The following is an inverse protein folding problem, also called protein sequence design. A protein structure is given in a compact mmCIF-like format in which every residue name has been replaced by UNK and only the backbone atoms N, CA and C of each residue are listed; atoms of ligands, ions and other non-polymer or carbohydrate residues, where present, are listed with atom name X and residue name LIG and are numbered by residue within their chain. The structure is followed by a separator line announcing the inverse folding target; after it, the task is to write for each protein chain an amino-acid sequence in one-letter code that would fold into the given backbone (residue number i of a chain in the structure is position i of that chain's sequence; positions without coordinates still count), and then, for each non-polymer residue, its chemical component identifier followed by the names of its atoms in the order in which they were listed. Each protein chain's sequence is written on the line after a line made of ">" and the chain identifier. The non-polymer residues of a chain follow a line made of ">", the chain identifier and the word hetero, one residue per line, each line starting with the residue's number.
data_IF_138090812209
#
_entry.id   IF_138090812209
#
_cell.length_a   1.000
_cell.length_b   1.000
_cell.length_c   1.000
_cell.angle_alpha   90.00
_cell.angle_beta   90.00
_cell.angle_gamma   90.00
#
_symmetry.space_group_name_H-M   'P 1'
#
loop_
_entity.id
_entity.type
_entity.pdbx_description
1 polymer ?
#
# COMPACT_ATOMS: atom_id res chain seq x y z
N UNK A 1 5.50 50.65 -13.66
CA UNK A 1 4.42 50.28 -12.49
C UNK A 1 3.80 48.64 -12.53
N UNK A 2 4.67 47.67 -13.09
CA UNK A 2 4.85 46.61 -13.52
C UNK A 2 4.91 45.52 -13.15
N UNK A 3 6.19 45.64 -11.91
CA UNK A 3 6.99 44.74 -11.32
C UNK A 3 6.77 44.52 -10.13
N UNK A 4 5.67 45.32 -9.37
CA UNK A 4 5.14 44.69 -8.03
C UNK A 4 4.59 43.96 -8.17
N UNK A 5 3.47 43.56 -9.06
CA UNK A 5 2.13 42.55 -9.57
C UNK A 5 2.33 41.28 -9.20
N UNK A 6 3.88 40.60 -9.82
CA UNK A 6 4.33 39.41 -9.77
C UNK A 6 4.48 38.88 -9.05
N UNK A 7 5.36 39.60 -8.03
CA UNK A 7 6.19 39.24 -6.81
C UNK A 7 5.00 38.68 -5.98
N UNK A 8 4.33 39.38 -5.38
CA UNK A 8 2.94 39.59 -4.88
C UNK A 8 2.19 38.00 -5.37
N UNK A 9 1.69 37.48 -6.39
CA UNK A 9 1.11 36.60 -7.11
C UNK A 9 1.59 35.44 -7.29
N UNK A 10 2.87 35.36 -6.87
CA UNK A 10 3.65 34.47 -6.41
C UNK A 10 4.12 33.65 -5.23
N UNK A 11 3.90 34.43 -4.18
CA UNK A 11 4.00 34.22 -2.94
C UNK A 11 2.32 34.03 -2.62
N UNK A 12 1.15 34.98 -2.77
CA UNK A 12 0.30 34.09 -2.44
C UNK A 12 -0.35 32.91 -3.52
N UNK A 13 0.19 32.53 -4.96
CA UNK A 13 0.18 31.31 -5.08
C UNK A 13 0.93 30.11 -4.20
N UNK A 14 2.53 30.40 -3.66
CA UNK A 14 3.08 29.29 -2.44
C UNK A 14 2.39 29.69 -1.63
N UNK A 15 1.76 30.60 -0.48
CA UNK A 15 0.84 30.13 0.45
C UNK A 15 -0.35 29.40 0.02
N UNK A 16 -0.89 30.02 -0.97
CA UNK A 16 -2.32 28.42 -0.77
C UNK A 16 -1.76 26.95 -1.51
N UNK A 17 -0.83 26.83 -1.90
CA UNK A 17 -0.50 25.74 -2.19
C UNK A 17 0.33 24.87 -0.97
N UNK A 18 0.96 25.48 -0.44
CA UNK A 18 1.80 25.29 0.96
C UNK A 18 -0.02 24.87 2.22
N UNK A 19 -0.76 25.80 1.85
CA UNK A 19 -2.49 25.39 2.86
C UNK A 19 -3.17 24.14 2.03
N UNK A 20 -3.05 23.80 0.94
CA UNK A 20 -3.87 22.55 0.43
C UNK A 20 -2.71 21.19 0.63
N UNK A 21 -1.38 21.39 0.67
CA UNK A 21 -0.53 20.57 1.15
C UNK A 21 -0.73 20.08 2.54
N UNK A 22 -0.51 20.91 3.58
CA UNK A 22 -1.12 20.80 4.93
C UNK A 22 -1.78 20.43 5.20
N UNK A 23 -3.12 20.50 4.29
CA UNK A 23 -4.21 20.35 4.23
C UNK A 23 -4.84 18.84 3.79
N UNK A 24 -3.70 18.30 2.95
CA UNK A 24 -3.72 17.18 2.34
C UNK A 24 -2.97 15.67 2.89
N UNK A 25 -2.13 16.18 4.05
CA UNK A 25 -1.21 15.63 4.85
C UNK A 25 -2.16 15.24 6.02
N UNK A 26 -2.77 16.30 6.56
CA UNK A 26 -3.95 15.98 7.57
C UNK A 26 -4.58 15.14 7.21
N UNK A 27 -5.37 14.94 6.46
CA UNK A 27 -6.82 14.20 5.26
C UNK A 27 -5.93 13.00 5.63
N UNK A 28 -4.75 12.68 4.63
CA UNK A 28 -4.46 11.29 4.55
C UNK A 28 -4.11 10.53 5.72
N UNK A 29 -3.47 11.37 7.09
CA UNK A 29 -3.25 11.07 8.07
C UNK A 29 -4.53 10.13 8.77
N UNK A 30 -5.80 11.48 8.63
CA UNK A 30 -6.70 10.47 9.40
C UNK A 30 -7.38 9.32 8.82
N UNK A 31 -7.36 9.48 7.10
CA UNK A 31 -7.82 8.24 6.77
C UNK A 31 -6.91 6.88 7.26
N UNK A 32 -5.83 7.43 7.17
CA UNK A 32 -4.72 5.98 7.73
C UNK A 32 -5.59 5.84 9.25
N UNK A 33 -6.12 6.51 9.91
CA UNK A 33 -6.75 6.40 11.40
C UNK A 33 -8.07 5.84 11.40
N UNK A 34 -8.63 6.42 10.51
CA UNK A 34 -10.24 5.35 9.96
C UNK A 34 -9.98 4.14 9.35
N UNK A 35 -8.74 4.28 8.52
CA UNK A 35 -8.52 2.97 8.15
C UNK A 35 -8.05 1.66 8.93
N UNK A 36 -7.27 2.11 10.05
CA UNK A 36 -6.72 1.11 11.31
C UNK A 36 -8.12 1.06 12.34
N UNK A 37 -8.63 1.96 12.50
CA UNK A 37 -10.25 1.36 13.62
C UNK A 37 -10.99 1.01 12.52
N UNK A 38 -11.04 0.28 11.46
CA UNK A 38 -11.83 -0.70 10.82
C UNK A 38 -13.21 0.26 9.89
N UNK A 39 -12.77 1.71 10.18
CA UNK A 39 -14.03 2.73 9.27
C UNK A 39 -13.18 3.10 7.96
N UNK A 40 -13.49 1.90 6.82
CA UNK A 40 -13.32 1.77 6.03
C UNK A 40 -13.98 3.00 4.80
N UNK A 41 -16.24 3.04 5.54
CA UNK A 41 -16.44 4.26 4.67
C UNK A 41 -15.74 5.22 4.76
N UNK A 42 -15.69 5.80 6.15
CA UNK A 42 -14.76 7.39 6.27
C UNK A 42 -13.46 7.41 5.66
N UNK A 43 -12.31 6.38 5.81
CA UNK A 43 -11.10 6.45 5.10
C UNK A 43 -11.58 6.46 3.29
N UNK A 44 -12.35 5.36 2.75
CA UNK A 44 -12.65 5.19 1.71
C UNK A 44 -13.33 6.93 1.12
N UNK A 45 -13.87 7.69 1.93
CA UNK A 45 -14.29 8.99 1.65
C UNK A 45 -13.37 9.83 1.47
N UNK A 46 -12.32 10.07 2.39
CA UNK A 46 -11.08 10.85 2.47
C UNK A 46 -10.81 10.93 1.22
N UNK A 47 -9.92 9.68 0.99
CA UNK A 47 -9.18 9.14 0.13
C UNK A 47 -9.49 9.63 -1.17
N UNK A 48 -10.91 9.06 -1.33
CA UNK A 48 -11.92 9.64 -2.80
C UNK A 48 -11.44 11.09 -2.94
N UNK A 49 -12.13 11.66 -1.88
CA UNK A 49 -11.59 13.29 -1.87
C UNK A 49 -9.97 13.73 -2.14
N UNK A 50 -8.94 13.32 -1.44
CA UNK A 50 -7.91 13.37 -1.87
C UNK A 50 -7.05 13.21 -3.25
N UNK A 51 -8.02 12.17 -3.77
CA UNK A 51 -7.52 11.34 -4.85
C UNK A 51 -7.66 12.50 -6.19
N UNK A 52 -8.85 12.95 -6.00
CA UNK A 52 -9.58 13.73 -6.89
C UNK A 52 -9.03 15.53 -6.91
N UNK A 53 -7.91 15.24 -6.00
CA UNK A 53 -6.86 16.63 -5.74
C UNK A 53 -5.54 16.23 -6.50
N UNK A 54 -5.25 15.31 -5.98
CA UNK A 54 -3.59 14.66 -6.67
C UNK A 54 -4.04 13.00 -6.91
N UNK A 55 -4.68 12.64 -8.39
CA UNK A 55 -4.88 11.57 -8.96
C UNK A 55 -3.42 10.24 -8.83
N UNK A 56 -2.35 10.98 -9.10
CA UNK A 56 -0.94 10.30 -9.13
C UNK A 56 -0.32 10.07 -7.63
N UNK A 57 -1.19 10.17 -6.40
CA UNK A 57 -0.59 10.55 -5.09
C UNK A 57 -0.84 9.01 -4.72
N UNK A 58 0.09 8.28 -4.77
CA UNK A 58 0.76 6.54 -4.48
C UNK A 58 0.10 6.24 -3.17
N UNK A 59 0.34 6.98 -1.92
CA UNK A 59 0.29 7.22 -0.78
C UNK A 59 -1.67 6.81 -0.76
N UNK A 60 -2.54 7.50 -1.20
CA UNK A 60 -3.95 7.38 -1.20
C UNK A 60 -3.97 6.34 -2.54
N UNK A 61 -3.16 5.99 -3.31
CA UNK A 61 -3.86 4.88 -4.22
C UNK A 61 -3.13 3.18 -3.69
N UNK A 62 -2.34 3.16 -2.48
CA UNK A 62 -2.12 2.11 -1.72
C UNK A 62 -3.17 2.10 -0.88
N UNK A 63 -4.02 2.77 0.04
CA UNK A 63 -4.73 2.96 1.24
C UNK A 63 -5.90 3.09 0.10
N UNK A 64 -6.31 3.45 -0.79
CA UNK A 64 -7.51 2.57 -1.41
C UNK A 64 -7.81 1.71 -1.64
N UNK A 65 -6.34 0.93 -2.36
CA UNK A 65 -6.29 -0.53 -2.95
C UNK A 65 -6.69 -1.55 -1.22
N UNK A 66 -5.76 -1.01 -0.11
CA UNK A 66 -5.78 -1.83 1.26
C UNK A 66 -7.44 -1.76 1.71
N UNK A 67 -8.18 -0.28 1.25
CA UNK A 67 -9.63 -0.35 2.28
C UNK A 67 -10.44 -1.22 1.23
N UNK A 68 -10.44 -1.08 0.11
CA UNK A 68 -10.83 -1.90 -0.85
C UNK A 68 -10.89 -3.58 -0.97
N UNK A 69 -9.84 -3.78 -0.61
CA UNK A 69 -9.57 -5.45 -0.26
C UNK A 69 -10.21 -5.57 1.05
N UNK A 70 -9.98 -4.84 2.12
CA UNK A 70 -10.76 -5.56 3.48
C UNK A 70 -12.28 -5.43 3.49
N UNK A 71 -12.61 -4.44 2.46
CA UNK A 71 -14.16 -4.27 2.14
C UNK A 71 -14.65 -5.92 0.88
N UNK A 72 -13.11 -6.70 0.61
CA UNK A 72 -14.00 -7.73 -0.20
C UNK A 72 -13.76 -7.14 -1.91
N UNK A 73 -13.88 -6.26 -1.87
CA UNK A 73 -14.23 -4.99 -3.20
C UNK A 73 -12.60 -5.69 -4.40
N UNK A 74 -12.51 -6.90 -4.28
CA UNK A 74 -11.18 -6.82 -5.02
C UNK A 74 -10.88 -6.73 -6.38
N UNK A 75 -11.79 -6.57 -7.21
CA UNK A 75 -11.86 -6.00 -8.46
C UNK A 75 -11.08 -4.36 -8.25
N UNK A 76 -11.41 -3.42 -7.36
CA UNK A 76 -11.33 -2.26 -7.14
C UNK A 76 -9.65 -2.02 -6.53
N UNK A 77 -9.89 -3.07 -5.58
CA UNK A 77 -8.28 -2.91 -5.28
C UNK A 77 -7.26 -3.84 -5.91
N UNK A 78 -7.50 -4.36 -7.10
CA UNK A 78 -6.66 -4.54 -8.12
C UNK A 78 -6.14 -3.51 -8.84
N UNK A 79 -7.66 -2.56 -9.53
CA UNK A 79 -7.59 -1.59 -10.31
C UNK A 79 -6.84 -0.24 -9.67
N UNK A 80 -6.54 -0.16 -7.95
CA UNK A 80 -5.88 0.69 -7.57
C UNK A 80 -4.36 0.64 -7.45
N UNK A 81 -4.25 -0.98 -6.90
CA UNK A 81 -2.95 -0.71 -6.61
C UNK A 81 -2.05 -1.45 -8.64
N UNK A 82 -2.86 -1.65 -9.34
CA UNK A 82 -2.32 -1.05 -10.71
C UNK A 82 -2.09 0.16 -11.18
N UNK A 83 -2.90 1.18 -10.72
CA UNK A 83 -2.81 2.25 -10.91
C UNK A 83 -1.34 3.16 -9.94
N UNK A 84 -1.13 2.18 -8.70
CA UNK A 84 -0.09 2.99 -8.41
C UNK A 84 1.10 2.14 -8.81
N UNK A 85 1.26 0.87 -9.31
CA UNK A 85 2.05 0.41 -10.51
C UNK A 85 3.07 1.43 -11.24
N UNK A 86 1.48 1.85 -11.99
CA UNK A 86 1.53 2.79 -13.32
C UNK A 86 2.27 4.33 -12.73
N UNK A 87 1.74 4.66 -11.69
CA UNK A 87 2.58 5.65 -11.47
C UNK A 87 3.73 5.87 -10.58
N UNK A 88 4.30 4.18 -9.75
CA UNK A 88 5.79 4.11 -9.45
C UNK A 88 5.72 2.68 -9.47
N UNK A 89 6.68 2.12 -10.20
CA UNK A 89 6.85 0.54 -10.25
C UNK A 89 7.69 0.22 -9.71
N UNK A 90 8.35 1.07 -8.49
CA UNK A 90 9.52 0.59 -7.47
C UNK A 90 8.46 0.45 -6.24
N UNK A 91 7.19 0.71 -6.28
CA UNK A 91 6.36 0.52 -5.02
C UNK A 91 6.08 -0.92 -4.48
N UNK A 92 6.97 -1.31 -3.71
CA UNK A 92 6.78 -2.76 -2.95
C UNK A 92 5.37 -3.14 -2.63
N UNK A 93 4.72 -2.00 -1.65
CA UNK A 93 3.89 -2.58 -1.09
C UNK A 93 2.63 -2.66 -2.17
N UNK A 94 2.39 -2.11 -3.68
CA UNK A 94 1.03 -2.01 -4.90
C UNK A 94 1.34 -3.61 -5.48
N UNK A 95 2.27 -4.20 -5.36
CA UNK A 95 2.62 -5.33 -5.83
C UNK A 95 1.94 -6.78 -4.69
N UNK A 96 2.67 -6.19 -3.44
CA UNK A 96 1.83 -6.74 -2.51
C UNK A 96 0.42 -6.87 -2.29
N UNK A 97 -0.10 -5.64 -2.14
CA UNK A 97 -1.71 -5.57 -2.27
C UNK A 97 -2.32 -6.14 -3.81
N UNK A 98 -2.04 -6.06 -4.55
CA UNK A 98 -1.95 -6.83 -6.02
C UNK A 98 -1.76 -8.74 -5.52
N UNK A 99 -0.86 -8.74 -5.18
CA UNK A 99 -0.85 -10.13 -4.45
C UNK A 99 -1.50 -10.92 -3.79
N UNK A 100 -2.27 -10.05 -3.10
CA UNK A 100 -2.83 -10.18 -2.08
C UNK A 100 -4.45 -10.13 -3.07
N UNK A 101 -4.62 -9.91 -3.11
CA UNK A 101 -6.02 -9.96 -4.56
C UNK A 101 -5.96 -11.26 -5.30
N UNK A 102 -4.72 -11.64 -5.95
CA UNK A 102 -4.86 -12.79 -6.32
C UNK A 102 -4.74 -13.90 -5.73
N UNK A 103 -3.92 -13.90 -4.57
CA UNK A 103 -4.18 -15.03 -3.59
C UNK A 103 -5.87 -15.11 -2.85
N UNK A 104 -6.60 -14.22 -2.60
CA UNK A 104 -8.00 -14.25 -2.14
C UNK A 104 -8.73 -14.54 -3.59
N UNK A 105 -8.62 -14.25 -5.01
CA UNK A 105 -9.21 -15.29 -5.90
C UNK A 105 -8.68 -16.50 -6.67
N UNK A 106 -7.89 -17.17 -5.23
CA UNK A 106 -7.25 -18.32 -5.77
C UNK A 106 -6.04 -18.79 -6.92
N UNK A 107 -5.65 -17.41 -7.31
CA UNK A 107 -5.10 -17.18 -8.43
C UNK A 107 -2.93 -17.43 -7.82
N UNK A 108 -2.79 -18.55 -6.91
CA UNK A 108 -2.04 -18.55 -6.14
C UNK A 108 -0.53 -18.03 -6.76
N UNK A 109 -0.61 -18.26 -8.29
CA UNK A 109 0.75 -18.53 -9.13
C UNK A 109 1.08 -16.71 -9.62
N UNK A 110 -0.03 -16.14 -9.50
CA UNK A 110 0.11 -14.69 -10.10
C UNK A 110 0.68 -14.07 -8.78
N UNK A 111 -0.61 -14.32 -7.34
CA UNK A 111 0.11 -14.03 -6.01
C UNK A 111 1.93 -13.89 -6.16
N UNK A 112 2.38 -14.98 -6.20
CA UNK A 112 3.75 -15.78 -5.86
C UNK A 112 4.69 -14.77 -6.51
N UNK A 113 3.90 -14.48 -7.81
CA UNK A 113 5.14 -13.52 -8.62
C UNK A 113 5.06 -11.96 -7.97
N UNK A 114 4.08 -11.37 -8.15
CA UNK A 114 3.75 -10.16 -6.91
C UNK A 114 4.35 -10.32 -6.29
N UNK A 115 4.21 -10.77 -5.30
CA UNK A 115 5.02 -11.23 -3.83
C UNK A 115 6.57 -11.16 -3.64
N UNK A 116 7.23 -12.11 -4.74
CA UNK A 116 8.39 -12.22 -4.97
C UNK A 116 8.89 -10.74 -5.76
N UNK A 117 8.27 -9.93 -6.51
CA UNK A 117 8.71 -8.74 -7.15
C UNK A 117 8.78 -7.61 -6.26
N UNK A 118 7.99 -7.73 -5.28
CA UNK A 118 7.62 -6.86 -3.61
C UNK A 118 9.15 -6.75 -3.13
N UNK A 119 9.15 -7.68 -2.66
CA UNK A 119 10.57 -8.47 -1.75
C UNK A 119 11.83 -7.73 -2.46
N UNK A 120 12.07 -8.57 -3.46
CA UNK A 120 12.71 -7.87 -4.70
C UNK A 120 13.31 -6.32 -4.48
N UNK A 121 12.09 -5.65 -4.76
CA UNK A 121 12.31 -4.28 -4.84
C UNK A 121 12.82 -3.63 -3.44
N UNK A 122 11.97 -3.82 -2.02
CA UNK A 122 12.54 -3.68 -0.70
C UNK A 122 12.50 -5.14 -0.05
N UNK A 123 13.88 -5.26 -0.08
CA UNK A 123 14.37 -6.45 0.80
C UNK A 123 14.04 -6.43 2.01
N UNK A 124 14.13 -5.56 2.77
CA UNK A 124 13.56 -5.05 4.41
C UNK A 124 11.72 -5.10 4.45
N UNK A 125 11.12 -5.60 3.59
CA UNK A 125 9.49 -5.66 3.62
C UNK A 125 9.14 -7.07 4.08
N UNK A 126 8.80 -6.57 5.54
CA UNK A 126 8.11 -7.71 6.35
C UNK A 126 7.23 -8.36 5.92
N UNK A 127 6.17 -7.33 5.89
CA UNK A 127 4.88 -7.38 5.33
C UNK A 127 4.76 -8.69 4.15
N UNK A 128 5.40 -8.06 3.34
CA UNK A 128 6.24 -9.13 2.00
C UNK A 128 6.36 -10.34 2.02
N UNK A 129 7.71 -10.70 2.95
CA UNK A 129 7.63 -11.61 3.26
C UNK A 129 6.23 -12.85 3.92
N UNK A 130 5.98 -12.21 4.74
CA UNK A 130 4.96 -13.31 4.86
C UNK A 130 3.72 -13.60 4.25
N UNK A 131 3.47 -12.14 3.54
CA UNK A 131 2.44 -12.64 2.28
C UNK A 131 2.64 -13.79 1.32
N UNK A 132 4.09 -13.72 0.95
CA UNK A 132 4.79 -14.65 0.11
C UNK A 132 4.93 -15.96 1.06
N UNK A 133 5.35 -16.22 1.92
CA UNK A 133 5.16 -17.13 2.58
C UNK A 133 3.85 -18.23 2.93
N UNK A 134 2.53 -17.21 3.18
CA UNK A 134 1.50 -17.64 3.72
C UNK A 134 0.99 -18.32 2.19
N UNK A 135 1.66 -17.32 0.96
CA UNK A 135 1.24 -17.97 -0.66
C UNK A 135 1.84 -19.38 -0.85
N UNK A 136 3.21 -19.37 -0.69
CA UNK A 136 4.11 -20.52 -0.78
C UNK A 136 3.27 -21.66 0.39
N UNK A 137 3.20 -21.37 1.50
CA UNK A 137 2.19 -22.87 1.96
C UNK A 137 0.93 -23.37 1.81
N UNK A 138 0.09 -22.51 1.24
CA UNK A 138 -1.12 -22.28 0.06
C UNK A 138 -0.81 -23.71 -1.52
N UNK A 139 0.66 -23.00 -1.71
CA UNK A 139 0.86 -23.74 -3.05
C UNK A 139 1.83 -25.38 -2.57
N UNK A 140 1.75 -25.54 -1.12
CA UNK A 140 2.44 -26.56 -0.52
C UNK A 140 3.87 -26.53 -0.71
N UNK A 141 4.22 -25.49 -0.89
CA UNK A 141 5.89 -25.35 -0.98
C UNK A 141 6.64 -24.82 0.28
N UNK A 142 6.34 -25.35 1.06
CA UNK A 142 6.57 -25.68 2.42
C UNK A 142 7.93 -25.28 2.62
N UNK A 143 8.87 -25.99 2.24
CA UNK A 143 10.20 -25.41 2.74
C UNK A 143 10.90 -23.76 2.11
N UNK A 144 10.38 -23.58 1.38
CA UNK A 144 10.44 -22.29 0.85
C UNK A 144 9.60 -21.00 1.67
N UNK A 145 8.34 -21.85 2.14
CA UNK A 145 7.45 -20.88 3.15
C UNK A 145 8.30 -20.49 4.40
N UNK A 146 9.10 -21.86 4.99
CA UNK A 146 9.93 -21.18 5.97
C UNK A 146 10.97 -20.97 5.66
N UNK A 147 11.69 -20.40 4.93
CA UNK A 147 12.30 -19.55 4.25
C UNK A 147 12.57 -18.30 4.16
N UNK A 148 11.16 -18.05 3.85
CA UNK A 148 10.54 -16.42 3.15
C UNK A 148 10.17 -16.06 4.97
N UNK A 149 9.46 -16.76 5.64
CA UNK A 149 9.56 -17.01 7.04
C UNK A 149 10.47 -16.11 7.78
N UNK A 150 11.55 -17.15 7.85
CA UNK A 150 12.85 -17.01 8.63
C UNK A 150 13.52 -15.90 8.02
N UNK A 151 13.33 -15.39 7.15
CA UNK A 151 13.81 -13.83 6.59
C UNK A 151 13.03 -12.86 6.97
N UNK A 152 11.87 -13.56 7.25
CA UNK A 152 11.13 -11.98 8.19
C UNK A 152 11.38 -11.76 9.37
N UNK A 153 11.70 -12.86 10.05
CA UNK A 153 12.45 -12.60 11.54
C UNK A 153 13.45 -12.56 11.71
N UNK A 154 14.67 -12.33 10.45
CA UNK A 154 16.02 -11.97 10.15
C UNK A 154 16.18 -10.15 10.64
N UNK A 155 14.37 -9.61 9.59
CA UNK A 155 14.61 -8.10 10.00
C UNK A 155 13.65 -7.90 11.44
N UNK A 156 12.47 -8.46 11.56
CA UNK A 156 11.84 -8.69 13.17
C UNK A 156 12.17 -9.61 14.05
N UNK A 157 13.02 -9.82 14.84
CA UNK A 157 12.92 -10.80 15.62
C UNK A 157 11.88 -11.41 16.78
N UNK A 158 10.96 -10.33 16.77
CA UNK A 158 10.39 -10.14 18.10
C UNK A 158 8.79 -10.47 17.05
N UNK A 159 8.70 -10.84 16.13
CA UNK A 159 7.86 -10.92 14.82
C UNK A 159 6.65 -12.52 15.66
N UNK A 160 6.11 -11.99 16.30
CA UNK A 160 4.99 -13.09 17.05
C UNK A 160 4.14 -14.15 16.22
N UNK A 161 3.96 -13.57 14.94
CA UNK A 161 2.53 -14.33 14.21
C UNK A 161 3.52 -15.27 13.51
N UNK A 162 4.75 -14.65 12.77
CA UNK A 162 5.79 -16.10 12.39
C UNK A 162 5.65 -17.41 13.41
N UNK A 163 6.35 -17.10 14.65
CA UNK A 163 6.97 -18.50 15.55
C UNK A 163 5.39 -19.51 15.67
N UNK A 164 4.56 -18.82 15.16
CA UNK A 164 3.01 -19.51 15.65
C UNK A 164 3.00 -20.40 14.41
N UNK A 165 3.29 -19.48 12.75
CA UNK A 165 3.19 -20.23 11.87
C UNK A 165 4.30 -21.17 11.50
N UNK A 166 5.63 -21.00 11.91
CA UNK A 166 6.78 -22.35 12.22
C UNK A 166 6.80 -23.10 13.23
N UNK A 167 5.95 -22.88 14.01
CA UNK A 167 5.75 -24.08 15.68
C UNK A 167 4.70 -25.28 15.24
N UNK A 168 3.58 -25.04 14.52
CA UNK A 168 2.77 -26.09 14.61
C UNK A 168 3.11 -27.29 12.98
#
# INVERSE_FOLDING_TARGET
>A
TSTVNNSDNMVQSQLKLADVQNMSIGLLELAHREYQDGDYENAERHCIQLGRQEPGNTGVLLLLSSIHFQCRRYDKSAQFSAMAIKQNPLLAEAYSNLGNVFKERGQIQEALENYRHAVRLKPEFIDGYINLASALAAAGEMEQAVQAYVTALQYNPDLYCVRSDLGN
#
